data_IF_064952238546
#
_entry.id   IF_064952238546
#
_cell.length_a   1.000
_cell.length_b   1.000
_cell.length_c   1.000
_cell.angle_alpha   90.00
_cell.angle_beta   90.00
_cell.angle_gamma   90.00
#
_symmetry.space_group_name_H-M   'P 1'
#
loop_
_entity.id
_entity.type
_entity.pdbx_description
1 polymer ?
#
# COMPACT_ATOMS: atom_id res chain seq x y z
N UNK A 1 -1.15 4.44 -11.21
CA UNK A 1 -0.54 3.64 -11.01
C UNK A 1 -1.55 2.65 -10.41
N UNK A 2 -1.49 1.27 -10.40
CA UNK A 2 -2.70 0.16 -9.78
C UNK A 2 -1.64 -0.88 -8.97
N UNK A 3 -2.69 -0.47 -7.44
CA UNK A 3 -2.34 -1.45 -6.15
C UNK A 3 -3.18 -2.55 -6.20
N UNK A 4 -2.39 -3.75 -6.10
CA UNK A 4 -3.18 -4.99 -5.64
C UNK A 4 -2.67 -5.35 -4.05
N UNK A 5 -3.68 -6.33 -3.51
CA UNK A 5 -3.16 -6.60 -2.51
C UNK A 5 -3.74 -8.14 -1.58
N UNK A 6 -3.15 -8.48 -0.95
CA UNK A 6 -3.92 -9.58 -0.16
C UNK A 6 -4.23 -11.01 -0.76
N UNK A 7 -3.17 -10.95 -2.11
CA UNK A 7 -3.04 -12.15 -2.92
C UNK A 7 -2.97 -13.59 -2.69
N UNK A 8 -2.39 -13.67 -1.33
CA UNK A 8 -1.96 -14.87 -0.55
C UNK A 8 -1.38 -16.00 -1.26
N UNK A 9 -0.46 -16.00 -2.44
CA UNK A 9 0.02 -17.03 -3.32
C UNK A 9 0.68 -17.76 -2.85
N UNK A 10 0.80 -18.67 -3.31
CA UNK A 10 1.66 -20.17 -3.06
C UNK A 10 1.67 -21.07 -4.54
N UNK A 11 2.75 -20.78 -4.82
CA UNK A 11 2.77 -21.58 -6.56
C UNK A 11 3.27 -23.12 -6.09
N UNK A 12 3.51 -23.46 -5.13
CA UNK A 12 3.83 -25.04 -4.83
C UNK A 12 2.82 -25.72 -4.34
N UNK A 13 1.74 -25.23 -3.73
CA UNK A 13 0.55 -25.72 -3.37
C UNK A 13 -0.65 -25.43 -4.40
N UNK A 14 -0.12 -24.36 -5.46
CA UNK A 14 -1.12 -24.36 -5.75
C UNK A 14 -2.07 -23.11 -5.60
N UNK A 15 -2.33 -22.82 -4.15
CA UNK A 15 -2.70 -21.61 -3.52
C UNK A 15 -2.98 -20.36 -4.01
N UNK A 16 -4.47 -20.06 -4.21
CA UNK A 16 -4.60 -18.58 -5.11
C UNK A 16 -3.47 -18.35 -6.47
N UNK A 17 -3.20 -19.04 -7.08
CA UNK A 17 -2.46 -18.94 -8.36
C UNK A 17 -2.86 -17.78 -9.49
N UNK A 18 -4.72 -18.26 -9.46
CA UNK A 18 -5.69 -16.96 -9.74
C UNK A 18 -5.66 -15.88 -9.91
N UNK A 19 -4.26 -15.42 -8.97
CA UNK A 19 -4.60 -14.35 -8.68
C UNK A 19 -3.70 -13.64 -9.80
N UNK A 20 -2.94 -14.38 -10.46
CA UNK A 20 -1.70 -13.99 -11.64
C UNK A 20 -2.77 -13.41 -12.55
N UNK A 21 -3.76 -14.31 -13.28
CA UNK A 21 -4.84 -14.20 -13.68
C UNK A 21 -5.83 -12.71 -13.79
N UNK A 22 -6.01 -12.51 -12.42
CA UNK A 22 -6.65 -11.38 -12.07
C UNK A 22 -5.91 -9.45 -12.57
N UNK A 23 -4.75 -9.94 -12.22
CA UNK A 23 -3.35 -9.35 -11.88
C UNK A 23 -3.01 -8.69 -13.76
N UNK A 24 -3.16 -9.83 -14.52
CA UNK A 24 -2.53 -9.54 -15.95
C UNK A 24 -4.00 -8.82 -16.43
N UNK A 25 -4.89 -9.52 -16.43
CA UNK A 25 -6.33 -8.83 -16.87
C UNK A 25 -6.33 -7.61 -16.43
N UNK A 26 -6.27 -7.22 -15.11
CA UNK A 26 -6.77 -5.62 -15.25
C UNK A 26 -5.35 -4.79 -15.42
N UNK A 27 -4.06 -5.02 -15.20
CA UNK A 27 -3.52 -4.49 -15.95
C UNK A 27 -3.35 -4.38 -17.37
N UNK A 28 -4.25 -5.32 -18.08
CA UNK A 28 -3.95 -5.13 -19.97
C UNK A 28 -5.25 -3.92 -19.34
N UNK A 29 -6.20 -3.85 -19.21
CA UNK A 29 -7.24 -2.67 -18.80
C UNK A 29 -6.86 -1.12 -18.69
N UNK A 30 -6.06 -1.12 -17.57
CA UNK A 30 -5.70 0.00 -16.99
C UNK A 30 -4.38 0.22 -17.74
N UNK A 31 -3.06 -0.43 -18.24
CA UNK A 31 -2.04 0.17 -18.49
C UNK A 31 -1.26 1.02 -17.44
N UNK A 32 -1.30 0.58 -16.25
CA UNK A 32 -0.38 1.34 -15.58
C UNK A 32 0.87 2.11 -15.68
N UNK A 33 1.73 3.00 -15.25
CA UNK A 33 3.27 2.99 -15.07
C UNK A 33 3.64 1.84 -14.23
N UNK A 34 3.19 1.97 -12.76
CA UNK A 34 3.72 1.19 -11.69
C UNK A 34 2.44 0.22 -11.18
N UNK A 35 3.06 -1.17 -10.70
CA UNK A 35 1.83 -1.84 -9.49
C UNK A 35 2.44 -1.66 -8.31
N UNK A 36 2.05 -1.88 -7.26
CA UNK A 36 2.32 -1.80 -6.06
C UNK A 36 1.37 -2.94 -5.48
N UNK A 37 2.07 -3.94 -4.93
CA UNK A 37 1.31 -4.89 -4.00
C UNK A 37 1.85 -4.40 -2.52
N UNK A 38 0.29 -4.70 -2.24
CA UNK A 38 -0.09 -4.13 -0.42
C UNK A 38 -0.18 -5.06 0.32
N UNK A 39 1.23 -5.34 0.49
CA UNK A 39 1.19 -7.01 1.52
C UNK A 39 0.49 -8.10 0.97
N UNK A 40 0.67 -9.26 2.25
CA UNK A 40 0.26 -10.52 2.36
C UNK A 40 0.16 -11.19 0.65
N UNK A 41 1.13 -11.18 0.02
CA UNK A 41 1.68 -11.21 -0.97
C UNK A 41 2.22 -12.33 -1.23
N UNK A 42 2.71 -13.21 -0.83
CA UNK A 42 3.46 -14.88 -0.48
C UNK A 42 3.27 -15.34 0.53
N UNK A 43 2.42 -16.60 0.52
CA UNK A 43 1.93 -16.98 1.59
C UNK A 43 2.17 -18.49 2.15
N UNK A 44 2.82 -19.25 3.21
CA UNK A 44 3.52 -20.28 3.48
C UNK A 44 4.65 -20.87 2.06
N UNK A 45 4.79 -22.07 2.59
CA UNK A 45 6.23 -22.74 1.57
C UNK A 45 7.38 -21.33 1.36
N UNK A 46 7.96 -21.92 0.04
CA UNK A 46 8.96 -20.88 -0.26
C UNK A 46 8.78 -19.64 -0.61
N UNK A 47 8.77 -18.07 -0.02
CA UNK A 47 8.27 -17.03 -0.61
C UNK A 47 8.77 -16.69 -2.36
N UNK A 48 10.02 -17.35 -2.67
CA UNK A 48 11.07 -16.95 -3.65
C UNK A 48 10.17 -17.67 -4.85
N UNK A 49 9.98 -18.48 -4.89
CA UNK A 49 9.21 -19.15 -6.15
C UNK A 49 8.11 -18.31 -6.63
N UNK A 50 7.40 -17.98 -5.33
CA UNK A 50 5.66 -17.03 -5.25
C UNK A 50 6.55 -15.90 -6.49
N UNK A 51 7.75 -15.42 -5.60
CA UNK A 51 8.15 -13.79 -6.14
C UNK A 51 8.61 -13.68 -7.39
N UNK A 52 9.20 -14.89 -8.05
CA UNK A 52 9.88 -15.23 -9.18
C UNK A 52 8.57 -15.61 -10.06
N UNK A 53 7.82 -16.10 -10.09
CA UNK A 53 6.47 -15.78 -10.98
C UNK A 53 5.76 -14.45 -11.14
N UNK A 54 5.56 -13.48 -10.02
CA UNK A 54 5.08 -12.32 -10.09
C UNK A 54 6.18 -11.41 -10.84
N UNK A 55 7.71 -11.66 -10.87
CA UNK A 55 8.79 -11.06 -11.37
C UNK A 55 8.46 -11.61 -13.20
N UNK A 56 8.51 -12.57 -13.52
CA UNK A 56 8.26 -13.01 -14.98
C UNK A 56 6.95 -12.46 -15.34
N UNK A 57 5.79 -12.12 -14.64
CA UNK A 57 4.81 -11.40 -15.12
C UNK A 57 5.28 -10.00 -15.49
N UNK A 58 5.90 -9.31 -14.68
CA UNK A 58 6.26 -8.04 -14.38
C UNK A 58 7.26 -7.44 -15.68
N UNK A 59 7.78 -8.28 -16.03
CA UNK A 59 9.64 -8.61 -16.99
C UNK A 59 8.55 -8.91 -18.22
N UNK A 60 7.81 -9.89 -18.49
CA UNK A 60 6.96 -9.56 -19.63
C UNK A 60 6.21 -8.67 -20.12
N UNK A 61 5.71 -7.98 -19.17
CA UNK A 61 5.40 -6.52 -19.60
C UNK A 61 6.27 -5.26 -19.43
N UNK A 62 7.04 -5.63 -19.14
CA UNK A 62 8.18 -4.32 -19.00
C UNK A 62 7.79 -3.25 -17.70
N UNK A 63 7.04 -4.04 -16.30
CA UNK A 63 6.39 -3.05 -15.54
C UNK A 63 7.12 -3.26 -14.30
N UNK A 64 7.13 -2.01 -13.50
CA UNK A 64 8.31 -1.45 -12.63
C UNK A 64 6.67 -1.97 -11.57
N UNK A 65 7.59 -2.20 -10.44
CA UNK A 65 6.98 -2.72 -9.39
C UNK A 65 7.18 -2.93 -8.09
N UNK A 66 6.54 -2.42 -6.92
CA UNK A 66 6.76 -2.54 -5.63
C UNK A 66 6.17 -3.23 -4.76
N UNK A 67 6.49 -4.03 -3.49
CA UNK A 67 6.17 -4.67 -2.82
C UNK A 67 6.10 -3.86 -1.24
N UNK A 68 5.24 -3.51 -0.37
CA UNK A 68 5.42 -3.79 0.95
C UNK A 68 4.90 -5.05 1.42
N UNK A 69 5.41 -5.07 2.57
CA UNK A 69 5.47 -6.45 3.65
C UNK A 69 3.94 -6.68 4.29
N UNK A 70 3.22 -7.61 4.46
CA UNK A 70 2.18 -7.68 4.89
C UNK A 70 2.58 -8.54 6.46
N UNK A 71 1.58 -8.69 7.38
CA UNK A 71 1.96 -9.91 8.46
C UNK A 71 2.22 -11.51 7.92
N UNK A 72 1.41 -11.94 7.01
CA UNK A 72 1.70 -12.80 6.22
C UNK A 72 2.76 -13.13 5.42
N UNK A 73 3.32 -12.53 5.13
CA UNK A 73 4.92 -12.17 4.60
C UNK A 73 5.89 -12.61 5.05
N UNK A 74 5.56 -13.21 6.48
CA UNK A 74 6.72 -13.55 7.11
C UNK A 74 6.59 -14.98 7.60
N UNK A 75 5.73 -15.50 7.30
CA UNK A 75 4.98 -16.88 7.98
C UNK A 75 5.32 -17.85 7.00
N UNK A 76 5.72 -17.84 5.85
CA UNK A 76 7.31 -18.77 5.12
C UNK A 76 8.10 -18.78 5.62
N UNK A 77 9.09 -20.01 4.91
CA UNK A 77 10.14 -20.49 5.04
C UNK A 77 11.49 -19.48 5.40
N UNK A 78 11.10 -17.96 5.04
CA UNK A 78 11.98 -17.03 4.83
C UNK A 78 11.42 -15.70 5.91
N UNK A 79 12.54 -15.32 6.93
CA UNK A 79 12.44 -14.24 7.60
C UNK A 79 11.60 -12.79 6.35
N UNK A 80 11.36 -11.85 7.15
CA UNK A 80 11.05 -10.50 6.66
C UNK A 80 12.24 -9.91 6.04
N UNK A 81 13.22 -10.01 6.88
CA UNK A 81 14.16 -9.78 5.57
C UNK A 81 14.62 -10.17 4.80
N UNK A 82 15.15 -11.58 4.60
CA UNK A 82 15.23 -12.24 3.92
C UNK A 82 14.37 -12.04 2.69
N UNK A 83 13.14 -12.02 2.82
CA UNK A 83 12.18 -11.57 1.61
C UNK A 83 12.45 -10.20 1.09
N UNK A 84 12.78 -9.33 2.09
CA UNK A 84 13.28 -7.51 1.63
C UNK A 84 14.72 -8.07 0.97
N UNK A 85 15.04 -8.25 1.52
CA UNK A 85 16.78 -8.10 0.56
C UNK A 85 16.33 -9.02 -0.78
N UNK A 86 15.51 -10.05 -0.77
CA UNK A 86 15.48 -10.97 -1.81
C UNK A 86 14.87 -10.17 -3.23
N UNK A 87 13.70 -9.40 -2.33
CA UNK A 87 12.74 -8.51 -3.60
C UNK A 87 13.75 -7.28 -4.18
N UNK A 88 14.92 -6.94 -3.46
CA UNK A 88 15.89 -5.69 -4.37
C UNK A 88 16.80 -6.44 -5.43
N UNK A 89 16.85 -7.53 -5.44
CA UNK A 89 17.60 -8.52 -6.34
C UNK A 89 16.14 -9.04 -7.77
N UNK A 90 15.58 -8.59 -7.50
CA UNK A 90 14.41 -9.00 -9.26
C UNK A 90 14.31 -7.71 -10.00
N UNK A 91 13.86 -8.44 -11.35
CA UNK A 91 14.06 -7.72 -12.32
C UNK A 91 12.81 -6.45 -11.95
N UNK A 92 12.73 -5.50 -12.28
CA UNK A 92 11.34 -4.07 -12.77
C UNK A 92 11.34 -4.61 -11.31
N UNK A 93 11.23 -4.60 -10.38
CA UNK A 93 11.26 -4.47 -8.49
C UNK A 93 12.03 -3.24 -8.60
N UNK A 94 11.57 -2.35 -7.44
CA UNK A 94 11.90 -0.98 -6.67
C UNK A 94 12.39 -1.00 -5.73
N UNK A 95 12.12 -1.95 -4.78
CA UNK A 95 12.33 -1.88 -3.22
C UNK A 95 13.35 -2.11 -3.08
N UNK A 96 13.66 -1.15 -2.18
CA UNK A 96 14.97 -0.73 -1.41
C UNK A 96 14.77 -0.63 0.22
N UNK A 97 15.40 -0.40 0.79
CA UNK A 97 15.89 -0.12 2.25
C UNK A 97 16.86 0.66 2.48
N UNK A 98 15.64 1.98 3.01
CA UNK A 98 16.84 3.60 3.05
C UNK A 98 16.77 3.82 4.62
N UNK A 99 17.42 2.93 5.28
CA UNK A 99 18.07 3.53 6.68
C UNK A 99 17.69 2.49 7.97
N UNK A 100 18.25 2.72 8.64
CA UNK A 100 18.51 1.82 10.09
C UNK A 100 17.30 2.10 10.81
N UNK A 101 16.14 1.26 10.44
CA UNK A 101 14.80 1.55 11.10
C UNK A 101 14.33 0.05 10.88
N UNK A 102 13.57 0.18 12.68
CA UNK A 102 12.40 -0.52 12.42
C UNK A 102 12.15 -1.42 10.97
N UNK A 103 11.59 -2.77 11.32
CA UNK A 103 11.32 -3.03 10.10
C UNK A 103 11.98 -3.28 9.00
N UNK A 104 11.37 -3.52 7.90
CA UNK A 104 11.89 -3.64 6.61
C UNK A 104 11.53 -3.42 5.30
N UNK A 105 12.39 -2.76 3.96
CA UNK A 105 11.89 -2.46 3.15
C UNK A 105 10.86 -0.70 3.25
N UNK A 106 12.25 -0.28 4.01
CA UNK A 106 11.46 1.11 4.14
C UNK A 106 11.83 2.37 3.35
N UNK A 107 11.38 2.79 2.47
CA UNK A 107 12.30 3.84 1.17
C UNK A 107 10.99 4.76 0.74
N UNK A 108 11.56 5.66 0.09
CA UNK A 108 10.82 6.52 -0.39
C UNK A 108 11.33 6.33 -2.29
N UNK A 109 10.18 6.39 -3.28
CA UNK A 109 10.62 6.69 -4.31
C UNK A 109 10.00 7.90 -5.12
N UNK A 110 10.85 8.92 -5.32
CA UNK A 110 10.43 9.99 -6.15
C UNK A 110 10.01 10.18 -7.38
N UNK A 111 8.88 10.54 -8.16
CA UNK A 111 8.05 10.22 -9.15
C UNK A 111 9.01 12.22 -9.63
N UNK A 112 9.35 11.76 -11.01
CA UNK A 112 9.92 12.98 -11.71
C UNK A 112 9.82 13.06 -12.80
N UNK A 113 9.52 14.23 -12.98
CA UNK A 113 9.12 14.67 -14.45
C UNK A 113 10.37 14.22 -15.53
N UNK A 114 10.22 14.92 -16.90
CA UNK A 114 10.70 14.47 -18.14
C UNK A 114 12.30 15.40 -17.76
N UNK A 115 12.23 16.38 -16.89
CA UNK A 115 13.32 17.21 -16.80
C UNK A 115 14.07 16.95 -15.59
N UNK A 116 13.88 15.50 -15.06
CA UNK A 116 13.88 15.07 -14.30
C UNK A 116 13.93 15.43 -12.35
N UNK A 117 12.69 16.34 -12.58
CA UNK A 117 12.72 16.96 -11.41
C UNK A 117 11.89 16.15 -10.27
N UNK A 118 11.83 16.17 -9.04
CA UNK A 118 10.87 15.38 -8.73
C UNK A 118 9.44 16.35 -8.61
N UNK A 119 8.45 15.52 -8.29
CA UNK A 119 6.72 16.32 -8.74
C UNK A 119 6.37 15.43 -7.57
N UNK A 120 6.36 14.24 -7.55
CA UNK A 120 5.46 13.54 -6.36
C UNK A 120 6.47 12.72 -5.30
N UNK A 121 6.06 12.18 -4.09
CA UNK A 121 6.60 10.86 -3.54
C UNK A 121 5.96 10.00 -3.02
N UNK A 122 5.86 8.71 -3.11
CA UNK A 122 5.73 7.64 -3.20
C UNK A 122 6.19 6.80 -1.35
N UNK A 123 6.21 6.86 -0.47
CA UNK A 123 6.63 6.32 0.96
C UNK A 123 6.30 4.49 0.38
N UNK A 124 7.33 4.00 0.52
CA UNK A 124 7.26 2.53 0.94
C UNK A 124 7.42 2.28 2.21
N UNK A 125 6.71 1.79 3.18
CA UNK A 125 6.80 1.20 4.20
C UNK A 125 6.48 0.26 5.45
N UNK A 126 7.15 -0.46 5.76
CA UNK A 126 6.54 -2.01 6.35
C UNK A 126 6.08 -1.15 7.75
N UNK A 127 4.68 -2.05 7.97
CA UNK A 127 3.84 -1.48 8.92
C UNK A 127 3.75 -2.59 10.29
N UNK A 128 4.95 -3.69 9.84
CA UNK A 128 5.37 -4.47 10.99
C UNK A 128 4.40 -5.98 10.71
N UNK A 129 4.28 -7.02 11.70
CA UNK A 129 2.97 -7.95 11.90
C UNK A 129 2.37 -7.83 12.81
N UNK A 130 3.39 -8.95 13.53
CA UNK A 130 2.19 -8.84 14.94
C UNK A 130 2.33 -7.53 15.88
N UNK A 131 2.31 -7.83 16.77
CA UNK A 131 2.17 -7.29 18.59
C UNK A 131 4.18 -7.36 19.07
N UNK A 132 4.98 -7.24 19.33
CA UNK A 132 5.89 -7.41 20.06
C UNK A 132 6.01 -7.39 22.02
N UNK A 133 4.84 -7.18 22.07
CA UNK A 133 4.36 -7.26 23.60
C UNK A 133 3.18 -7.77 24.39
N UNK A 134 2.81 -9.19 23.24
CA UNK A 134 2.55 -10.21 23.76
C UNK A 134 2.84 -10.81 25.32
N UNK A 135 1.90 -10.68 26.18
CA UNK A 135 0.80 -10.96 26.00
C UNK A 135 0.24 -9.46 26.44
N UNK A 136 0.73 -8.87 26.97
CA UNK A 136 0.18 -7.24 27.63
C UNK A 136 -0.24 -6.42 26.62
N UNK A 137 0.11 -6.89 24.97
CA UNK A 137 -0.55 -6.01 24.15
C UNK A 137 -0.93 -6.87 22.73
N UNK A 138 -1.69 -7.62 22.78
CA UNK A 138 -2.26 -8.21 21.61
C UNK A 138 -2.41 -7.94 20.01
N UNK A 139 -2.25 -8.66 19.11
CA UNK A 139 -3.15 -8.43 17.78
C UNK A 139 -1.70 -7.52 17.24
N UNK A 140 -1.91 -6.24 16.08
CA UNK A 140 -1.25 -6.53 15.04
C UNK A 140 0.22 -5.35 15.33
N UNK A 141 1.17 -5.43 14.71
CA UNK A 141 2.06 -4.00 14.89
C UNK A 141 1.73 -3.17 14.33
N UNK A 142 2.93 -2.08 14.79
CA UNK A 142 2.69 -0.83 14.82
C UNK A 142 3.78 -0.13 14.08
N UNK A 143 3.79 0.93 13.70
CA UNK A 143 5.13 1.99 13.36
C UNK A 143 6.10 2.07 14.66
N UNK A 144 7.21 1.47 14.56
CA UNK A 144 7.84 1.94 15.10
C UNK A 144 8.50 3.59 15.52
N UNK A 145 8.84 4.28 16.71
CA UNK A 145 9.00 5.29 16.66
C UNK A 145 10.24 5.46 15.70
N UNK A 146 11.52 5.01 15.25
CA UNK A 146 12.39 5.13 14.46
C UNK A 146 12.23 5.54 12.87
N UNK A 147 10.92 4.37 12.66
CA UNK A 147 10.19 4.36 11.73
C UNK A 147 9.23 5.75 11.34
N UNK A 148 8.79 6.19 12.27
CA UNK A 148 8.48 7.91 12.43
C UNK A 148 9.35 8.86 12.21
N UNK A 149 10.23 8.68 12.88
CA UNK A 149 11.86 9.56 13.17
C UNK A 149 11.93 9.72 11.53
N UNK A 150 12.40 8.38 11.25
CA UNK A 150 12.84 8.15 9.54
C UNK A 150 11.73 8.63 8.61
N UNK A 151 10.63 8.74 8.78
CA UNK A 151 9.55 8.92 8.27
C UNK A 151 9.67 10.97 7.92
N UNK A 152 9.54 11.53 9.31
CA UNK A 152 9.84 12.74 8.98
C UNK A 152 11.18 13.26 8.82
N UNK A 153 12.43 13.15 8.94
CA UNK A 153 13.62 13.36 8.46
C UNK A 153 13.59 13.26 6.69
N UNK A 154 12.95 12.09 5.90
CA UNK A 154 12.72 11.82 4.42
C UNK A 154 11.85 13.04 3.88
N UNK A 155 10.55 13.69 4.81
CA UNK A 155 9.73 14.35 4.28
C UNK A 155 10.60 15.91 4.04
N UNK A 156 11.24 15.90 5.56
CA UNK A 156 12.22 17.22 5.53
C UNK A 156 13.10 17.38 4.58
N UNK A 157 13.89 16.59 4.42
CA UNK A 157 14.67 16.15 3.01
C UNK A 157 14.31 16.68 2.57
N UNK A 158 13.37 16.04 1.60
CA UNK A 158 12.62 16.39 0.43
C UNK A 158 12.12 17.55 -0.08
N UNK A 159 11.43 18.08 1.11
CA UNK A 159 11.19 19.51 1.30
C UNK A 159 12.05 20.57 1.35
N UNK A 160 13.31 20.36 2.09
CA UNK A 160 14.31 21.26 1.49
C UNK A 160 14.67 21.07 0.36
N UNK A 161 15.14 20.41 -0.41
CA UNK A 161 15.58 19.98 -2.05
C UNK A 161 14.28 20.34 -2.56
N UNK A 162 13.18 20.72 -2.25
CA UNK A 162 12.20 21.71 -3.14
C UNK A 162 11.73 22.77 -2.36
N UNK A 163 12.47 23.68 -2.44
CA UNK A 163 12.84 24.82 -2.13
C UNK A 163 12.10 25.24 -0.36
N UNK A 164 11.84 24.57 0.36
CA UNK A 164 11.11 24.49 1.91
C UNK A 164 9.43 24.38 1.14
N UNK A 165 9.53 23.61 0.24
CA UNK A 165 7.82 23.48 -0.12
C UNK A 165 7.57 21.96 -0.23
N UNK A 166 6.36 21.34 0.22
CA UNK A 166 6.51 19.50 0.45
C UNK A 166 5.79 19.58 -0.88
N UNK A 167 6.87 18.17 -1.35
CA UNK A 167 6.28 17.77 -2.74
C UNK A 167 4.86 16.93 -2.15
N UNK A 168 3.74 16.93 -3.53
CA UNK A 168 2.44 16.13 -2.63
C UNK A 168 3.24 14.62 -2.89
N UNK A 169 2.90 13.72 -2.17
CA UNK A 169 3.29 12.34 -1.43
C UNK A 169 2.06 11.41 -1.47
N UNK A 170 2.16 10.36 -1.47
CA UNK A 170 1.31 9.17 -1.29
C UNK A 170 1.91 7.90 -0.34
N UNK A 171 1.47 7.05 0.13
CA UNK A 171 2.27 6.62 1.38
C UNK A 171 1.23 4.87 1.60
N UNK A 172 2.12 3.89 1.28
CA UNK A 172 1.29 2.65 1.19
C UNK A 172 2.18 1.33 1.91
N UNK A 173 1.39 0.70 2.78
CA UNK A 173 2.05 0.27 3.66
C UNK A 173 0.83 -0.95 3.99
N UNK A 174 0.57 -2.02 4.60
CA UNK A 174 -0.02 -3.33 4.86
C UNK A 174 -1.19 -2.74 5.79
N UNK A 175 -1.11 -2.99 7.21
CA UNK A 175 -1.92 -2.61 8.23
C UNK A 175 -2.28 -1.15 8.67
N UNK A 176 -3.75 -1.05 8.22
CA UNK A 176 -4.37 0.42 8.39
C UNK A 176 -3.75 0.87 9.75
N UNK A 177 -3.67 1.71 10.19
CA UNK A 177 -3.44 2.80 10.84
C UNK A 177 -4.84 3.26 11.43
N UNK A 178 -4.70 3.75 13.24
CA UNK A 178 -5.84 3.21 13.90
C UNK A 178 -6.70 4.29 13.11
N UNK A 179 -6.31 5.47 12.79
CA UNK A 179 -7.28 6.56 11.92
C UNK A 179 -8.27 6.18 10.88
N UNK A 180 -7.86 4.97 10.41
CA UNK A 180 -9.14 4.77 9.08
C UNK A 180 -10.65 4.69 9.96
N UNK A 181 -10.77 4.19 11.15
CA UNK A 181 -12.02 4.04 11.64
C UNK A 181 -12.43 5.46 12.13
N UNK A 182 -11.29 6.40 12.17
CA UNK A 182 -11.98 7.67 12.38
C UNK A 182 -12.45 8.47 10.99
N UNK A 183 -11.72 7.97 9.86
CA UNK A 183 -12.33 8.14 8.43
C UNK A 183 -13.25 7.92 8.19
N UNK A 184 -13.70 6.56 8.14
CA UNK A 184 -15.03 5.93 7.97
C UNK A 184 -16.49 6.57 8.55
N UNK A 185 -15.62 6.84 10.44
CA UNK A 185 -16.98 7.54 10.80
C UNK A 185 -17.25 8.88 10.66
N UNK A 186 -16.58 9.69 9.85
CA UNK A 186 -16.38 11.08 9.56
C UNK A 186 -18.01 11.31 8.71
N UNK A 187 -19.01 12.40 9.93
CA UNK A 187 -19.99 12.57 9.38
C UNK A 187 -20.41 13.46 8.60
N UNK A 188 -19.10 14.16 8.68
CA UNK A 188 -19.23 15.90 7.50
C UNK A 188 -18.92 15.47 6.22
N UNK A 189 -17.92 13.78 6.12
CA UNK A 189 -17.35 14.10 4.71
C UNK A 189 -17.66 12.60 4.61
N UNK A 190 -18.09 12.08 3.94
CA UNK A 190 -19.04 10.43 3.46
C UNK A 190 -17.79 9.88 3.02
N UNK A 191 -16.92 8.97 3.33
CA UNK A 191 -16.58 7.36 2.71
C UNK A 191 -16.89 7.22 1.57
N UNK A 192 -16.52 6.53 0.65
CA UNK A 192 -16.66 6.13 -0.56
C UNK A 192 -16.28 5.00 -0.91
N UNK A 193 -16.80 3.73 -1.14
CA UNK A 193 -16.71 2.23 -1.15
C UNK A 193 -17.46 1.67 -0.20
N UNK A 194 -17.16 0.53 0.04
CA UNK A 194 -17.93 -0.62 1.27
C UNK A 194 -16.78 -0.61 2.77
N UNK A 195 -17.11 -1.06 3.44
CA UNK A 195 -16.86 -1.18 5.09
C UNK A 195 -17.71 -2.61 5.20
N UNK A 196 -17.38 -3.61 5.13
CA UNK A 196 -17.80 -5.14 5.78
C UNK A 196 -17.06 -5.42 7.02
N UNK A 197 -16.34 -5.24 7.44
CA UNK A 197 -15.54 -5.48 8.91
C UNK A 197 -15.08 -4.62 9.73
N UNK A 198 -14.57 -4.41 10.10
CA UNK A 198 -13.78 -3.63 11.39
C UNK A 198 -12.36 -3.65 10.93
N UNK A 199 -11.64 -2.60 11.11
CA UNK A 199 -10.44 -1.73 10.56
C UNK A 199 -9.79 -2.53 11.83
N UNK A 200 -8.84 -3.74 11.56
CA UNK A 200 -7.49 -4.30 12.03
C UNK A 200 -6.33 -3.16 12.07
N UNK A 201 -6.44 -2.04 12.65
CA UNK A 201 -5.33 -1.83 13.45
C UNK A 201 -4.58 -2.21 14.40
N UNK A 202 -3.21 -1.34 14.65
CA UNK A 202 -2.75 -1.71 16.07
C UNK A 202 -3.66 -1.18 17.38
N UNK A 203 -3.45 -1.89 18.38
CA UNK A 203 -3.95 -1.19 19.87
C UNK A 203 -2.88 -0.12 19.72
N UNK A 204 -1.97 0.15 19.77
CA UNK A 204 -0.46 1.27 19.85
C UNK A 204 -0.77 2.01 19.04
N UNK A 205 -0.62 3.46 19.19
CA UNK A 205 -0.40 4.63 18.14
C UNK A 205 0.31 5.63 17.86
N UNK A 206 1.52 5.21 17.54
CA UNK A 206 2.68 6.32 17.91
C UNK A 206 3.18 7.12 16.70
N UNK A 207 1.68 7.50 16.34
CA UNK A 207 1.82 9.15 15.98
C UNK A 207 2.33 9.29 14.13
N UNK A 208 2.38 7.97 13.68
CA UNK A 208 2.68 8.08 12.06
C UNK A 208 1.61 8.80 11.57
N UNK A 209 0.26 9.23 11.63
CA UNK A 209 -0.19 9.73 11.30
C UNK A 209 -0.33 11.24 11.62
N UNK A 210 -0.07 11.93 12.81
CA UNK A 210 0.32 12.77 13.23
C UNK A 210 1.20 13.67 12.61
N UNK A 211 2.29 12.72 12.37
CA UNK A 211 3.70 12.87 11.52
C UNK A 211 3.52 13.42 10.37
N UNK A 212 2.59 12.69 9.34
CA UNK A 212 2.48 12.90 8.09
C UNK A 212 1.45 13.98 7.78
N UNK A 213 0.23 14.57 8.43
CA UNK A 213 -0.30 15.51 8.67
C UNK A 213 0.50 16.90 9.03
N UNK A 214 1.72 17.17 10.41
CA UNK A 214 2.32 17.68 10.53
C UNK A 214 3.13 18.08 8.94
N UNK A 215 3.73 17.20 8.69
CA UNK A 215 4.80 17.31 7.25
C UNK A 215 4.23 17.84 6.09
N UNK A 216 2.86 17.45 6.00
CA UNK A 216 1.67 18.08 4.73
C UNK A 216 2.17 17.74 3.56
N UNK A 217 3.01 16.56 3.75
CA UNK A 217 3.42 16.10 2.18
C UNK A 217 2.73 15.11 1.80
N UNK A 218 2.39 14.15 2.47
CA UNK A 218 1.32 13.38 2.43
C UNK A 218 0.11 13.29 2.33
N UNK A 219 -0.86 13.05 0.79
CA UNK A 219 -2.09 13.58 0.60
C UNK A 219 -2.88 12.53 0.83
N UNK A 220 -2.84 10.95 0.86
CA UNK A 220 -2.99 9.90 1.24
C UNK A 220 -2.39 8.73 1.57
N UNK A 221 -2.89 7.50 2.00
CA UNK A 221 -2.34 6.25 2.24
C UNK A 221 -3.21 4.97 1.82
N UNK A 222 -2.35 4.46 1.32
CA UNK A 222 -3.30 3.32 0.26
C UNK A 222 -2.82 1.94 1.44
N UNK A 223 -3.82 1.12 1.66
CA UNK A 223 -3.74 -0.27 2.70
C UNK A 223 -4.15 -1.31 2.25
N UNK A 224 -3.82 -2.60 2.44
CA UNK A 224 -4.60 -3.75 2.52
C UNK A 224 -4.98 -4.13 3.42
N UNK A 225 -4.83 -5.56 3.87
CA UNK A 225 -4.90 -6.23 5.37
C UNK A 225 -6.59 -6.95 5.93
N UNK A 226 -7.08 -6.12 5.76
CA UNK A 226 -9.16 -6.34 5.63
C UNK A 226 -9.00 -6.21 4.27
N UNK A 227 -9.94 -7.38 3.81
CA UNK A 227 -9.68 -8.10 2.86
C UNK A 227 -11.51 -7.38 2.30
N UNK A 228 -12.52 -6.94 3.09
CA UNK A 228 -13.61 -7.18 2.57
C UNK A 228 -14.09 -5.26 2.87
N UNK A 229 -13.12 -4.69 3.05
CA UNK A 229 -13.21 -3.51 3.06
C UNK A 229 -12.33 -2.81 2.00
N UNK A 230 -13.19 -1.83 1.25
CA UNK A 230 -12.61 -1.31 0.18
C UNK A 230 -12.54 0.25 -0.17
N UNK A 231 -12.98 0.56 1.20
CA UNK A 231 -13.61 2.54 1.02
C UNK A 231 -12.62 3.25 0.93
N UNK A 232 -12.73 4.44 0.83
CA UNK A 232 -11.61 5.45 0.96
C UNK A 232 -12.75 6.67 1.93
N UNK A 233 -11.91 7.12 2.60
CA UNK A 233 -12.40 8.19 4.02
C UNK A 233 -11.65 9.29 4.12
N UNK A 234 -11.91 10.18 4.80
CA UNK A 234 -11.05 11.68 4.80
C UNK A 234 -10.83 11.64 6.38
N UNK A 235 -10.14 12.12 7.23
CA UNK A 235 -9.85 12.48 8.09
C UNK A 235 -8.81 13.45 8.00
N UNK A 236 -8.92 14.51 8.78
CA UNK A 236 -7.93 16.00 9.08
C UNK A 236 -7.57 16.29 6.96
N UNK A 237 -7.85 16.43 6.29
CA UNK A 237 -7.45 16.42 4.93
C UNK A 237 -6.34 14.88 4.54
N UNK A 238 -6.87 14.37 4.85
CA UNK A 238 -5.67 12.57 4.30
C UNK A 238 -6.98 12.04 3.89
N UNK A 239 -6.52 11.35 2.74
CA UNK A 239 -7.34 10.57 2.33
C UNK A 239 -6.45 9.25 3.05
N UNK A 240 -8.02 8.19 3.79
CA UNK A 240 -7.42 6.79 4.31
C UNK A 240 -7.82 5.81 3.03
N UNK A 241 -7.51 5.23 2.46
CA UNK A 241 -8.38 3.84 1.52
C UNK A 241 -7.31 2.77 1.20
N UNK A 242 -8.42 1.86 1.13
CA UNK A 242 -7.94 0.65 1.36
C UNK A 242 -8.32 0.14 -0.26
N UNK A 243 -6.82 -0.52 -0.62
CA UNK A 243 -6.86 -1.75 -1.61
C UNK A 243 -7.95 -2.22 -2.12
N UNK A 244 -8.35 -2.80 -3.08
CA UNK A 244 -9.21 -3.66 -3.35
C UNK A 244 -8.67 -5.35 -3.59
N UNK A 245 -8.85 -6.73 -2.51
CA UNK A 245 -8.28 -7.88 -2.38
C UNK A 245 -8.64 -8.26 -3.50
N UNK A 246 -6.55 -8.90 -4.26
CA UNK A 246 -6.71 -9.27 -5.41
C UNK A 246 -7.43 -10.72 -5.70
N UNK A 247 -7.55 -11.23 -4.51
CA UNK A 247 -7.93 -13.13 -4.25
C UNK A 247 -8.80 -13.10 -2.87
N UNK A 248 -10.18 -13.42 -3.12
CA UNK A 248 -11.43 -13.97 -2.44
C UNK A 248 -11.51 -15.12 -2.13
N UNK A 249 -11.26 -16.49 -2.16
CA UNK A 249 -11.61 -17.56 -2.06
C UNK A 249 -11.10 -17.76 -0.21
N UNK A 250 -10.52 -17.04 0.42
CA UNK A 250 -10.41 -17.14 1.65
C UNK A 250 -11.45 -16.65 2.61
N UNK A 251 -12.60 -15.99 2.19
CA UNK A 251 -13.42 -15.52 3.17
C UNK A 251 -14.71 -15.60 2.27
N UNK A 252 -16.06 -16.50 2.81
CA UNK A 252 -17.64 -15.60 2.49
C UNK A 252 -17.72 -14.36 2.74
N UNK A 253 -18.58 -14.02 1.54
CA UNK A 253 -18.67 -12.36 1.59
C UNK A 253 -17.66 -11.55 1.25
N UNK A 254 -16.32 -11.87 0.55
CA UNK A 254 -15.48 -10.75 0.12
C UNK A 254 -16.03 -10.18 -1.35
N UNK A 255 -15.58 -9.17 -1.35
CA UNK A 255 -16.30 -8.38 -2.64
C UNK A 255 -15.41 -8.68 -4.17
N UNK A 256 -16.42 -8.69 -5.08
CA UNK A 256 -15.22 -9.04 -6.28
C UNK A 256 -14.13 -8.59 -6.53
N UNK A 257 -13.06 -9.72 -6.81
CA UNK A 257 -11.83 -9.32 -6.60
C UNK A 257 -11.10 -8.02 -7.94
N UNK A 258 -10.13 -7.25 -7.20
CA UNK A 258 -9.80 -6.31 -8.11
C UNK A 258 -8.80 -5.55 -7.68
N UNK A 259 -8.30 -4.40 -8.39
CA UNK A 259 -7.29 -3.80 -8.02
C UNK A 259 -7.73 -2.30 -8.20
N UNK A 260 -7.00 -1.23 -6.76
CA UNK A 260 -6.94 0.35 -7.03
C UNK A 260 -6.47 0.91 -7.91
N UNK A 261 -6.96 1.72 -8.49
CA UNK A 261 -5.95 2.81 -9.86
C UNK A 261 -6.16 3.63 -8.48
N UNK A 262 -4.52 4.53 -8.61
CA UNK A 262 -3.89 5.49 -8.13
C UNK A 262 -3.49 6.63 -9.35
N UNK A 263 -4.45 7.93 -9.43
CA UNK A 263 -3.39 8.64 -10.26
C UNK A 263 -3.35 10.24 -10.28
N UNK A 264 -1.81 10.13 -10.24
CA UNK A 264 -1.26 11.24 -9.48
C UNK A 264 -1.40 12.12 -10.58
N UNK A 265 -1.79 13.73 -10.58
CA UNK A 265 -1.72 14.94 -11.19
C UNK A 265 -0.36 15.99 -11.30
N UNK A 266 0.53 15.70 -12.32
CA UNK A 266 1.45 16.88 -12.21
C UNK A 266 1.51 17.89 -11.76
N UNK A 267 2.16 18.66 -10.75
CA UNK A 267 2.05 20.34 -10.55
C UNK A 267 0.30 20.40 -9.64
N UNK A 268 -0.04 19.16 -9.57
CA UNK A 268 -1.24 19.37 -8.38
C UNK A 268 -1.22 18.43 -7.48
N UNK A 269 -1.75 18.91 -6.16
CA UNK A 269 -1.77 18.64 -4.57
C UNK A 269 -3.17 17.59 -5.16
N UNK A 270 -3.47 16.75 -5.80
CA UNK A 270 -5.10 16.47 -5.97
C UNK A 270 -4.76 14.75 -7.12
N UNK A 271 -5.29 13.86 -6.92
CA UNK A 271 -5.06 12.47 -7.16
C UNK A 271 -6.90 11.72 -7.53
N UNK A 272 -6.66 11.36 -8.97
CA UNK A 272 -8.18 10.17 -8.91
C UNK A 272 -7.79 8.83 -8.94
N UNK A 273 -8.90 8.33 -8.29
CA UNK A 273 -8.77 6.99 -7.66
C UNK A 273 -9.95 6.20 -8.06
N UNK A 274 -10.10 5.01 -8.12
CA UNK A 274 -11.63 4.28 -8.38
C UNK A 274 -11.09 2.01 -8.63
N UNK A 275 -11.68 1.57 -7.98
CA UNK A 275 -11.73 0.26 -8.43
C UNK A 275 -12.12 -0.47 -9.45
N UNK A 276 -11.21 -1.29 -10.29
CA UNK A 276 -11.37 -2.02 -11.06
C UNK A 276 -11.32 -3.80 -10.57
N UNK A 277 -12.92 -3.99 -11.12
CA UNK A 277 -12.88 -5.34 -10.75
C UNK A 277 -12.79 -6.14 -11.69
N UNK A 278 -12.52 -7.14 -11.08
CA UNK A 278 -11.44 -8.46 -12.68
C UNK A 278 -12.92 -8.70 -13.46
N UNK A 279 -14.32 -8.58 -13.52
CA UNK A 279 -14.95 -8.39 -14.47
C UNK A 279 -15.20 -7.18 -15.70
N UNK A 280 -14.04 -6.15 -15.07
CA UNK A 280 -13.46 -5.02 -16.06
C UNK A 280 -14.57 -3.88 -15.61
N UNK A 281 -15.53 -4.25 -14.45
CA UNK A 281 -16.55 -2.79 -14.10
C UNK A 281 -15.66 -1.51 -13.35
N UNK A 282 -15.85 -0.68 -13.57
CA UNK A 282 -15.00 0.48 -12.76
C UNK A 282 -16.08 0.78 -11.39
N UNK A 283 -15.74 0.81 -10.24
CA UNK A 283 -16.49 1.46 -9.06
C UNK A 283 -15.47 2.08 -8.39
N UNK A 284 -16.37 2.95 -7.43
CA UNK A 284 -16.12 4.11 -6.88
C UNK A 284 -14.87 4.94 -7.32
N UNK A 285 -15.32 5.73 -8.34
CA UNK A 285 -14.40 6.44 -8.88
C UNK A 285 -14.51 7.80 -7.81
N UNK A 286 -13.44 8.62 -7.50
CA UNK A 286 -13.10 9.67 -6.96
C UNK A 286 -12.04 10.86 -7.08
N UNK A 287 -11.70 11.90 -6.91
CA UNK A 287 -10.98 13.04 -7.08
C UNK A 287 -10.78 13.46 -5.46
N UNK A 288 -9.73 12.90 -5.22
CA UNK A 288 -9.25 13.85 -3.96
C UNK A 288 -8.93 15.11 -3.84
N UNK A 289 -8.72 16.08 -3.26
CA UNK A 289 -9.94 16.51 -2.25
C UNK A 289 -11.30 16.65 -2.98
N UNK A 290 -11.42 16.62 -4.42
CA UNK A 290 -12.94 17.30 -4.77
C UNK A 290 -14.03 17.03 -4.93
N UNK A 291 -13.91 15.51 -4.13
CA UNK A 291 -15.02 14.64 -4.09
C UNK A 291 -15.25 14.26 -2.19
N UNK A 292 -14.59 15.17 -1.49
CA UNK A 292 -14.27 14.89 -0.39
C UNK A 292 -14.51 16.73 0.37
N UNK A 293 -15.36 16.97 -0.13
CA UNK A 293 -15.80 18.50 0.64
C UNK A 293 -16.68 18.15 1.07
N UNK A 294 -17.06 19.60 2.56
CA UNK A 294 -18.22 19.43 3.51
C UNK A 294 -19.78 19.89 2.40
#
# INVERSE_FOLDING_TARGET
MLQFTDTHVNVESGKNVDAFTTIKKIMTIEKPDLVVLTGDVATDGNPEKTYKEFEAIFTEAKMPWIVTLGNHDSQADLSRKEVADFLQNLNYCLNNDQGETYGHSNFVYPVRSTDNKNKALIYVMDSNAYSTLKPEVDGWGWFDNSQVSWYKEKSREFTQLNNNRPLPAIAFFHIPLPEYYQAWKNKKVKAIGKRKEQECGPEINTGMFAAMLEAKDVMGTFVGHDHNNDYIGVHYNMALAYGRVTKTKTYNKAPIEGGRIIVLKEGKRSFDTWIREVNGKKVYPCTWPDSFVE
#
